data_IF_190929570024
#
_entry.id   IF_190929570024
#
_cell.length_a   1.000
_cell.length_b   1.000
_cell.length_c   1.000
_cell.angle_alpha   90.00
_cell.angle_beta   90.00
_cell.angle_gamma   90.00
#
_symmetry.space_group_name_H-M   'P 1'
#
loop_
_entity.id
_entity.type
_entity.pdbx_description
1 polymer ?
#
# COMPACT_ATOMS: atom_id res chain seq x y z
N UNK A 1 -33.26 0.09 3.57
CA UNK A 1 -32.62 0.15 3.36
C UNK A 1 -31.49 1.35 3.96
N UNK A 2 -30.49 0.82 5.09
CA UNK A 2 -30.39 2.10 5.71
C UNK A 2 -29.06 2.46 4.98
N UNK A 3 -29.01 3.81 5.00
CA UNK A 3 -27.82 4.82 4.16
C UNK A 3 -26.48 4.75 4.73
N UNK A 4 -26.03 3.63 5.77
CA UNK A 4 -24.38 4.76 5.99
C UNK A 4 -23.52 3.65 6.02
N UNK A 5 -23.76 2.31 5.54
CA UNK A 5 -22.63 1.52 5.68
C UNK A 5 -21.92 0.92 4.74
N UNK A 6 -21.97 1.72 3.19
CA UNK A 6 -21.27 1.76 2.20
C UNK A 6 -19.70 1.88 2.35
N UNK A 7 -19.49 3.22 2.90
CA UNK A 7 -17.90 3.35 3.51
C UNK A 7 -17.43 2.92 4.79
N UNK A 8 -18.10 2.10 5.62
CA UNK A 8 -17.98 1.33 6.19
C UNK A 8 -17.34 -0.28 5.69
N UNK A 9 -18.12 -0.94 4.87
CA UNK A 9 -17.89 -1.80 4.10
C UNK A 9 -16.16 -1.84 3.44
N UNK A 10 -16.36 -0.86 2.83
CA UNK A 10 -14.63 -0.53 2.31
C UNK A 10 -13.71 -0.27 3.36
N UNK A 11 -13.79 0.61 4.39
CA UNK A 11 -12.88 0.83 5.10
C UNK A 11 -12.31 -1.05 5.83
N UNK A 12 -13.32 -1.90 5.85
CA UNK A 12 -13.66 -3.24 6.18
C UNK A 12 -12.82 -4.11 5.58
N UNK A 13 -12.81 -3.41 4.26
CA UNK A 13 -12.00 -4.49 3.14
C UNK A 13 -10.89 -3.68 3.18
N UNK A 14 -10.92 -2.86 3.33
CA UNK A 14 -9.23 -2.04 2.71
C UNK A 14 -8.36 -2.44 4.39
N UNK A 15 -9.10 -2.71 5.85
CA UNK A 15 -8.06 -3.23 6.97
C UNK A 15 -7.79 -4.68 6.95
N UNK A 16 -8.84 -5.16 5.97
CA UNK A 16 -8.73 -7.07 5.98
C UNK A 16 -7.54 -7.22 4.97
N UNK A 17 -7.49 -6.31 4.22
CA UNK A 17 -6.13 -6.77 3.05
C UNK A 17 -5.06 -5.86 3.81
N UNK A 18 -5.16 -4.73 3.99
CA UNK A 18 -3.55 -4.69 5.02
C UNK A 18 -3.78 -5.51 6.54
N UNK A 19 -4.46 -5.71 6.98
CA UNK A 19 -4.06 -6.97 8.33
C UNK A 19 -3.00 -8.27 7.43
N UNK A 20 -4.01 -8.73 6.10
CA UNK A 20 -3.36 -10.13 5.84
C UNK A 20 -2.18 -9.23 5.03
N UNK A 21 -2.03 -8.49 3.91
CA UNK A 21 -0.45 -8.12 3.82
C UNK A 21 0.49 -7.88 4.37
N UNK A 22 0.16 -7.27 5.98
CA UNK A 22 0.72 -6.76 6.84
C UNK A 22 1.45 -8.20 7.87
N UNK A 23 0.67 -8.91 7.57
CA UNK A 23 1.04 -10.27 8.18
C UNK A 23 2.11 -10.84 8.10
N UNK A 24 1.80 -11.11 6.56
CA UNK A 24 2.64 -11.76 5.21
C UNK A 24 4.24 -11.08 5.17
N UNK A 25 3.88 -9.64 5.40
CA UNK A 25 5.22 -8.75 5.52
C UNK A 25 5.85 -9.31 6.44
N UNK A 26 5.48 -9.54 8.04
CA UNK A 26 6.28 -9.51 8.82
C UNK A 26 6.35 -11.22 8.78
N UNK A 27 6.13 -11.94 8.56
CA UNK A 27 6.64 -13.23 8.88
C UNK A 27 7.94 -13.31 7.37
N UNK A 28 8.06 -12.48 6.73
CA UNK A 28 8.78 -12.64 5.49
C UNK A 28 10.13 -11.93 5.66
N UNK A 29 9.89 -10.82 6.76
CA UNK A 29 10.81 -9.90 7.09
C UNK A 29 11.93 -10.26 7.95
N UNK A 30 11.91 -11.31 8.98
CA UNK A 30 12.86 -11.98 9.22
C UNK A 30 13.85 -12.86 8.46
N UNK A 31 12.86 -13.30 7.60
CA UNK A 31 13.60 -14.30 6.33
C UNK A 31 14.45 -13.58 5.64
N UNK A 32 14.23 -11.98 5.28
CA UNK A 32 14.95 -11.52 4.44
C UNK A 32 16.27 -11.51 5.70
N UNK A 33 16.45 -11.19 6.62
CA UNK A 33 17.03 -10.71 7.66
C UNK A 33 18.07 -11.25 8.20
N UNK A 34 17.84 -13.12 8.01
CA UNK A 34 18.60 -13.76 8.22
C UNK A 34 18.96 -14.38 6.71
N UNK A 35 18.83 -14.47 6.23
CA UNK A 35 19.31 -14.79 4.31
C UNK A 35 20.11 -13.77 3.95
N UNK A 36 19.69 -12.71 4.28
CA UNK A 36 20.66 -11.76 3.56
C UNK A 36 21.77 -10.93 4.66
N UNK A 37 21.78 -11.64 5.40
CA UNK A 37 22.76 -11.15 6.88
C UNK A 37 22.44 -9.74 6.99
N UNK A 38 21.67 -9.09 7.28
CA UNK A 38 21.13 -7.62 7.14
C UNK A 38 21.30 -7.27 8.56
N UNK A 39 22.01 -6.05 9.08
CA UNK A 39 22.28 -5.58 10.44
C UNK A 39 21.25 -4.14 10.12
N UNK A 40 19.80 -4.74 10.69
CA UNK A 40 18.91 -4.04 10.94
C UNK A 40 18.05 -3.30 11.86
N UNK A 41 18.85 -3.70 13.44
CA UNK A 41 18.41 -3.46 14.55
C UNK A 41 18.41 -1.78 14.76
N UNK A 42 19.14 -0.85 14.51
CA UNK A 42 18.68 0.25 14.71
C UNK A 42 17.77 0.91 13.87
N UNK A 43 17.55 0.58 12.41
CA UNK A 43 16.41 1.11 11.19
C UNK A 43 15.46 0.03 11.19
N UNK A 44 14.99 -0.78 12.46
CA UNK A 44 13.94 -1.36 12.33
C UNK A 44 12.57 -0.44 12.17
N UNK A 45 12.85 0.33 13.30
CA UNK A 45 11.49 1.22 13.46
C UNK A 45 11.24 2.14 12.07
N UNK A 46 11.85 2.58 11.41
CA UNK A 46 11.91 2.82 9.93
C UNK A 46 11.59 2.29 8.90
N UNK A 47 12.13 0.51 8.86
CA UNK A 47 11.58 0.20 7.76
C UNK A 47 9.94 -0.79 8.09
N UNK A 48 9.68 -0.71 9.02
CA UNK A 48 8.43 -0.89 10.21
C UNK A 48 7.87 -0.03 9.49
N UNK A 49 7.88 1.31 9.90
CA UNK A 49 6.96 2.69 8.92
C UNK A 49 7.05 2.49 7.33
N UNK A 50 8.02 2.06 6.93
CA UNK A 50 7.97 1.83 5.58
C UNK A 50 7.17 0.73 4.79
N UNK A 51 7.40 -0.40 5.72
CA UNK A 51 6.06 -1.34 5.32
C UNK A 51 4.96 -1.01 5.64
N UNK A 52 4.53 0.07 6.69
CA UNK A 52 3.12 0.30 6.99
C UNK A 52 2.72 1.34 6.41
N UNK A 53 3.31 2.17 5.49
CA UNK A 53 2.88 3.19 4.54
C UNK A 53 2.86 2.24 3.28
N UNK A 54 3.60 0.97 2.40
CA UNK A 54 3.49 0.62 1.30
C UNK A 54 2.43 -0.31 1.44
N UNK A 55 2.45 -1.08 2.37
CA UNK A 55 0.52 -1.64 2.99
C UNK A 55 -0.25 -0.99 2.52
N UNK A 56 -0.66 0.40 3.16
CA UNK A 56 -1.64 1.06 3.31
C UNK A 56 -1.74 1.54 1.77
N UNK A 57 -1.18 1.82 1.36
CA UNK A 57 -1.16 2.47 -0.27
C UNK A 57 -1.70 1.33 -1.32
N UNK A 58 -1.40 -0.12 -1.20
CA UNK A 58 -1.90 -1.37 -1.60
C UNK A 58 -2.94 -1.39 -1.59
N UNK A 59 -3.27 -1.58 0.39
CA UNK A 59 -4.32 -2.21 0.57
C UNK A 59 -6.00 -1.48 -0.28
N UNK A 60 -5.48 -0.58 -0.36
CA UNK A 60 -6.93 1.03 -0.57
C UNK A 60 -6.91 0.81 -2.26
N UNK A 61 -5.70 0.93 -2.96
CA UNK A 61 -5.89 0.38 -4.30
C UNK A 61 -6.31 -0.87 -5.01
N UNK A 62 -5.71 -1.86 -4.17
CA UNK A 62 -5.91 -3.55 -4.40
C UNK A 62 -7.72 -3.77 -4.30
N UNK A 63 -8.08 -2.86 -2.98
CA UNK A 63 -9.79 -2.89 -2.87
C UNK A 63 -10.63 -2.65 -3.66
N UNK A 64 -9.96 -1.06 -4.25
CA UNK A 64 -10.85 -0.40 -5.32
C UNK A 64 -10.78 -1.01 -6.51
N UNK A 65 -9.81 -1.65 -7.00
CA UNK A 65 -9.79 -2.34 -7.59
C UNK A 65 -10.48 -3.56 -7.98
N UNK A 66 -10.17 -4.37 -6.45
CA UNK A 66 -11.58 -5.61 -6.81
C UNK A 66 -12.79 -5.23 -6.81
N UNK A 67 -13.31 -3.99 -6.34
CA UNK A 67 -14.62 -3.38 -6.21
C UNK A 67 -15.06 -2.88 -7.70
N UNK A 68 -14.15 -2.45 -8.61
CA UNK A 68 -14.22 -2.24 -10.28
C UNK A 68 -14.10 -3.46 -11.02
N UNK A 69 -13.37 -4.59 -10.81
CA UNK A 69 -13.38 -5.44 -11.80
C UNK A 69 -14.33 -6.27 -11.50
N UNK A 70 -15.69 -6.39 -10.56
CA UNK A 70 -16.62 -7.27 -10.47
C UNK A 70 -17.92 -6.75 -11.57
N UNK A 71 -17.41 -5.15 -11.83
CA UNK A 71 -18.70 -4.67 -13.30
C UNK A 71 -18.30 -4.87 -14.27
N UNK A 72 -16.88 -5.06 -15.17
CA UNK A 72 -16.31 -4.67 -15.92
C UNK A 72 -16.30 -6.19 -16.98
N UNK A 73 -16.48 -6.05 -18.09
CA UNK A 73 -16.67 -7.21 -18.83
C UNK A 73 -14.82 -7.29 -19.57
N UNK A 74 -14.20 -6.62 -19.40
CA UNK A 74 -12.85 -6.59 -20.20
C UNK A 74 -11.83 -6.49 -18.69
N UNK A 75 -12.10 -7.60 -18.14
CA UNK A 75 -11.51 -7.24 -16.59
C UNK A 75 -9.99 -7.48 -16.30
N UNK A 76 -9.29 -8.23 -17.56
CA UNK A 76 -8.12 -9.15 -18.06
C UNK A 76 -7.06 -8.04 -18.05
N UNK A 77 -7.94 -7.21 -19.21
CA UNK A 77 -6.76 -5.94 -19.62
C UNK A 77 -6.77 -4.63 -19.11
N UNK A 78 -7.45 -4.04 -18.54
CA UNK A 78 -8.49 -3.00 -17.46
C UNK A 78 -6.76 -2.92 -16.48
N UNK A 79 -7.27 -3.83 -15.51
CA UNK A 79 -6.41 -4.00 -13.98
C UNK A 79 -4.97 -3.74 -14.24
N UNK A 80 -4.13 -4.64 -15.53
CA UNK A 80 -2.51 -4.08 -15.35
C UNK A 80 -2.64 -2.88 -15.86
N UNK A 81 -3.22 -2.42 -16.86
CA UNK A 81 -3.07 -1.16 -17.70
C UNK A 81 -3.39 0.24 -16.47
N UNK A 82 -4.01 0.05 -15.20
CA UNK A 82 -4.63 0.48 -14.12
C UNK A 82 -3.65 0.67 -13.00
N UNK A 83 -3.54 -0.55 -12.70
CA UNK A 83 -2.89 -1.00 -11.02
C UNK A 83 -1.13 -0.62 -11.53
N UNK A 84 -0.67 -0.96 -12.65
CA UNK A 84 0.96 -1.11 -12.81
C UNK A 84 1.29 0.70 -12.79
N UNK A 85 0.69 1.90 -13.25
CA UNK A 85 1.03 3.15 -13.37
C UNK A 85 1.12 3.50 -11.47
N UNK A 86 -0.04 2.63 -10.83
CA UNK A 86 -0.24 3.28 -9.52
C UNK A 86 0.93 2.46 -8.74
N UNK A 87 0.73 1.23 -8.66
CA UNK A 87 1.66 0.42 -8.33
C UNK A 87 3.38 1.10 -8.43
N UNK A 88 4.21 1.17 -9.46
CA UNK A 88 5.29 1.87 -9.41
C UNK A 88 5.86 2.69 -8.69
N UNK A 89 4.77 3.79 -8.39
CA UNK A 89 5.37 5.20 -7.60
C UNK A 89 5.61 4.48 -6.20
N UNK A 90 4.39 4.07 -5.58
CA UNK A 90 4.88 3.09 -4.44
C UNK A 90 5.74 2.27 -4.05
N UNK A 91 6.16 1.35 -5.16
CA UNK A 91 7.08 0.45 -4.95
C UNK A 91 8.77 1.29 -5.20
N UNK A 92 8.60 1.80 -6.20
CA UNK A 92 9.78 2.77 -6.12
C UNK A 92 10.15 3.90 -4.82
N UNK A 93 8.84 4.39 -4.34
CA UNK A 93 9.38 5.16 -3.20
C UNK A 93 9.65 4.15 -1.68
N UNK A 94 8.72 2.62 -1.42
CA UNK A 94 9.38 1.79 -0.78
C UNK A 94 10.54 1.22 -0.87
N UNK A 95 11.18 1.18 -2.42
CA UNK A 95 12.36 0.98 -2.36
C UNK A 95 13.64 1.21 -2.14
N UNK A 96 13.41 2.85 -2.32
CA UNK A 96 14.17 3.65 -2.49
C UNK A 96 14.53 3.90 -0.67
N UNK A 97 12.78 4.00 0.24
CA UNK A 97 13.27 4.24 1.14
C UNK A 97 13.80 3.18 2.05
N UNK A 98 13.67 2.27 1.90
CA UNK A 98 14.70 0.80 2.78
C UNK A 98 15.56 0.67 2.42
N UNK A 99 16.48 1.30 1.00
CA UNK A 99 17.51 1.37 0.32
C UNK A 99 18.27 2.70 1.39
N UNK A 100 18.01 3.65 1.29
CA UNK A 100 18.86 4.31 2.06
C UNK A 100 19.10 4.14 3.66
N UNK A 101 17.34 3.44 4.51
CA UNK A 101 17.45 3.38 5.25
C UNK A 101 18.80 1.80 5.99
N UNK A 102 18.80 0.94 4.92
CA UNK A 102 19.60 -0.20 5.09
C UNK A 102 20.95 0.36 4.66
N UNK A 103 21.41 0.97 3.98
CA UNK A 103 22.81 1.64 3.48
C UNK A 103 23.34 2.79 4.32
N UNK A 104 22.54 3.13 5.91
CA UNK A 104 22.88 4.06 6.40
C UNK A 104 23.02 5.25 5.78
N UNK A 105 22.43 5.95 5.25
CA UNK A 105 22.35 7.11 4.52
C UNK A 105 22.04 8.22 5.27
N UNK A 106 22.08 9.43 5.26
CA UNK A 106 21.28 10.52 6.38
C UNK A 106 19.99 10.26 5.83
N UNK A 107 19.14 10.61 6.72
CA UNK A 107 17.58 10.85 6.36
C UNK A 107 17.15 11.89 5.60
N UNK A 108 17.96 13.01 5.05
CA UNK A 108 17.64 13.91 4.22
C UNK A 108 18.01 13.06 2.74
N UNK A 109 18.60 12.07 2.51
CA UNK A 109 18.70 12.05 0.74
C UNK A 109 17.20 10.85 0.79
N UNK A 110 16.37 10.64 1.97
CA UNK A 110 15.47 9.41 1.72
C UNK A 110 14.30 9.74 2.27
N UNK A 111 14.15 10.79 3.24
CA UNK A 111 12.82 11.61 3.69
C UNK A 111 11.90 11.93 2.74
N UNK A 112 12.29 12.62 0.89
CA UNK A 112 11.39 12.40 -0.14
C UNK A 112 10.36 11.29 0.03
N UNK A 113 11.03 10.20 0.19
CA UNK A 113 10.59 8.82 -0.53
C UNK A 113 9.45 8.39 0.96
N UNK A 114 9.54 8.87 1.99
CA UNK A 114 8.50 8.44 3.11
C UNK A 114 7.79 9.62 3.06
N UNK A 115 7.60 10.73 2.54
CA UNK A 115 6.78 11.60 1.98
C UNK A 115 6.30 11.53 1.16
N UNK A 116 6.44 10.99 -0.24
CA UNK A 116 5.91 10.47 -1.34
C UNK A 116 4.85 9.15 -0.72
N UNK A 117 5.54 8.29 -0.03
CA UNK A 117 4.41 7.18 0.44
C UNK A 117 3.34 8.09 1.08
N UNK A 118 3.62 8.45 1.98
CA UNK A 118 2.18 9.27 3.09
C UNK A 118 1.61 10.36 2.53
N UNK A 119 1.76 11.08 1.25
CA UNK A 119 1.27 11.49 0.26
C UNK A 119 -0.09 10.70 -0.34
N UNK A 120 1.15 9.31 -0.99
CA UNK A 120 0.22 8.79 -1.54
C UNK A 120 -0.84 7.90 -1.30
N UNK A 121 -0.48 8.08 0.13
CA UNK A 121 -1.26 6.61 1.28
C UNK A 121 -2.94 7.81 1.12
N UNK A 122 -2.60 9.01 1.90
CA UNK A 122 -3.76 10.06 1.94
C UNK A 122 -4.43 10.37 0.62
N UNK A 123 -3.80 10.02 -0.29
CA UNK A 123 -4.53 10.87 -1.81
C UNK A 123 -5.19 9.43 -1.90
N UNK A 124 -4.62 8.08 -2.15
CA UNK A 124 -5.22 7.20 -2.64
C UNK A 124 -6.33 6.20 -1.32
N UNK A 125 -6.35 6.69 -0.26
CA UNK A 125 -7.34 6.86 0.75
C UNK A 125 -8.64 7.19 0.58
N UNK A 126 -8.31 8.53 0.32
CA UNK A 126 -9.42 9.39 0.19
C UNK A 126 -10.06 9.61 -1.04
N UNK A 127 -9.51 9.01 -2.80
CA UNK A 127 -10.28 8.92 -3.77
C UNK A 127 -10.14 7.59 -3.78
N UNK A 128 -10.13 6.63 -3.29
CA UNK A 128 -10.54 5.09 -3.12
C UNK A 128 -11.73 5.40 -2.14
N UNK A 129 -12.24 5.43 -0.75
CA UNK A 129 -12.91 5.77 -0.38
C UNK A 129 -14.45 6.39 -1.03
N UNK A 130 -14.05 7.68 -1.98
CA UNK A 130 -14.87 8.70 -2.71
C UNK A 130 -15.48 7.72 -3.77
N UNK A 131 -14.23 6.86 -4.66
CA UNK A 131 -14.82 6.31 -5.63
C UNK A 131 -15.88 5.08 -5.56
N UNK A 132 -15.50 4.51 -4.45
CA UNK A 132 -15.86 3.06 -4.05
C UNK A 132 -17.60 3.38 -3.84
N UNK A 133 -18.16 4.47 -3.33
CA UNK A 133 -19.40 5.05 -2.80
C UNK A 133 -19.95 5.13 -4.47
N UNK A 134 -19.09 5.72 -5.03
CA UNK A 134 -19.57 6.21 -6.58
C UNK A 134 -19.79 4.42 -7.31
N UNK A 135 -19.36 3.38 -7.28
CA UNK A 135 -19.12 1.91 -7.95
C UNK A 135 -20.43 1.35 -7.48
N UNK A 136 -20.70 1.71 -6.26
CA UNK A 136 -21.74 0.99 -5.54
C UNK A 136 -22.94 1.78 -5.72
N UNK A 137 -22.83 2.82 -6.23
CA UNK A 137 -24.66 3.62 -6.24
C UNK A 137 -24.84 3.10 -7.83
N UNK A 138 -23.79 2.18 -8.54
CA UNK A 138 -24.72 2.23 -10.27
C UNK A 138 -25.05 0.91 -10.29
#
# INVERSE_FOLDING_TARGET
>A
MVPEAKGAIYLGKVAANFAFMFVVEILLFPMFVILFNLEVVEEISLLLLVFFLATVGLSAIGTLFSALTVQIRAREVMLPILLLPLVVPVMIAAVEATKGALNGDPPAMYEQWLELLAIYDVVFTVVSFWMFEFVMDS
#
